data_IF_072860493785
#
_entry.id   IF_072860493785
#
_cell.length_a   1.000
_cell.length_b   1.000
_cell.length_c   1.000
_cell.angle_alpha   90.00
_cell.angle_beta   90.00
_cell.angle_gamma   90.00
#
_symmetry.space_group_name_H-M   'P 1'
#
loop_
_entity.id
_entity.type
_entity.pdbx_description
1 polymer ?
#
# COMPACT_ATOMS: atom_id res chain seq x y z
N UNK A 1 -23.76 13.54 24.76
CA UNK A 1 -22.38 14.62 24.46
C UNK A 1 -21.61 13.96 23.78
N UNK A 2 -21.26 13.16 23.34
CA UNK A 2 -19.88 12.32 22.36
C UNK A 2 -19.99 11.65 21.13
N UNK A 3 -19.53 12.67 20.31
CA UNK A 3 -19.82 12.76 19.21
C UNK A 3 -18.11 12.64 18.44
N UNK A 4 -17.24 12.13 19.49
CA UNK A 4 -15.80 12.36 18.79
C UNK A 4 -15.40 11.75 17.71
N UNK A 5 -15.04 12.06 16.55
CA UNK A 5 -14.91 11.64 15.63
C UNK A 5 -14.08 9.96 15.83
N UNK A 6 -14.37 9.54 15.09
CA UNK A 6 -14.13 7.93 15.08
C UNK A 6 -12.73 7.59 14.13
N UNK A 7 -11.63 7.91 14.42
CA UNK A 7 -10.16 7.69 13.47
C UNK A 7 -10.44 6.47 12.88
N UNK A 8 -10.46 6.24 11.78
CA UNK A 8 -10.73 4.86 10.99
C UNK A 8 -8.80 4.59 10.44
N UNK A 9 -8.26 3.35 10.95
CA UNK A 9 -7.03 3.37 10.48
C UNK A 9 -7.43 1.70 10.06
N UNK A 10 -6.08 1.46 8.65
CA UNK A 10 -5.88 0.25 8.20
C UNK A 10 -4.44 -0.14 8.64
N UNK A 11 -4.71 -1.09 9.49
CA UNK A 11 -3.17 -1.16 10.09
C UNK A 11 -2.81 -2.68 9.29
N UNK A 12 -1.37 -2.62 8.99
CA UNK A 12 -0.63 -3.65 8.60
C UNK A 12 1.21 -3.95 9.36
N UNK A 13 1.42 -5.07 9.23
CA UNK A 13 2.66 -5.62 9.37
C UNK A 13 3.84 -5.44 8.57
N UNK A 14 5.00 -4.84 9.05
CA UNK A 14 6.10 -5.05 7.94
C UNK A 14 7.42 -5.33 9.38
N UNK A 15 8.11 -6.62 8.58
CA UNK A 15 9.56 -7.10 9.25
C UNK A 15 8.80 -7.03 11.30
N UNK A 16 7.96 -7.48 11.23
CA UNK A 16 7.27 -7.77 12.41
C UNK A 16 6.74 -6.93 13.60
N UNK A 17 7.02 -5.63 12.96
CA UNK A 17 6.26 -4.36 13.49
C UNK A 17 5.20 -3.98 13.01
N UNK A 18 3.86 -3.50 13.43
CA UNK A 18 2.75 -2.91 13.00
C UNK A 18 2.69 -1.34 12.81
N UNK A 19 2.09 -1.13 11.72
CA UNK A 19 1.91 0.30 11.14
C UNK A 19 0.46 0.37 10.62
N UNK A 20 0.41 1.46 10.41
CA UNK A 20 -1.45 2.34 9.86
C UNK A 20 -1.21 3.26 9.27
N UNK A 21 -2.36 3.44 7.98
CA UNK A 21 -2.37 4.46 7.65
C UNK A 21 -4.13 4.89 7.65
N UNK A 22 -4.36 6.58 7.61
CA UNK A 22 -5.23 6.40 7.64
C UNK A 22 -6.49 5.70 6.17
N UNK A 23 -7.25 5.92 6.62
CA UNK A 23 -8.78 4.89 6.29
C UNK A 23 -8.52 5.61 4.54
N UNK A 24 -8.61 7.26 4.01
CA UNK A 24 -9.22 8.12 3.54
C UNK A 24 -7.35 8.08 2.39
N UNK A 25 -6.54 7.21 2.79
CA UNK A 25 -5.24 7.45 2.33
C UNK A 25 -5.16 6.21 1.36
N UNK A 26 -5.72 4.96 1.77
CA UNK A 26 -5.61 3.83 1.37
C UNK A 26 -6.73 3.91 0.12
N UNK A 27 -6.03 3.31 -1.83
CA UNK A 27 -6.81 3.44 -2.61
C UNK A 27 -7.61 1.86 -2.43
N UNK A 28 -6.17 1.11 -2.35
CA UNK A 28 -7.04 -0.15 -2.71
C UNK A 28 -5.80 -1.34 -1.46
N UNK A 29 -6.51 -2.57 -1.03
CA UNK A 29 -5.34 -3.69 -0.93
C UNK A 29 -5.22 -4.81 -1.89
N UNK A 30 -4.12 -4.57 -2.94
CA UNK A 30 -3.81 -6.05 -3.32
C UNK A 30 -3.33 -7.26 -2.73
N UNK A 31 -3.48 -8.12 -2.70
CA UNK A 31 -2.49 -9.23 -2.86
C UNK A 31 -1.18 -9.10 -3.82
N UNK A 32 -0.18 -10.37 -2.74
CA UNK A 32 1.61 -9.46 -3.91
C UNK A 32 1.22 -10.43 -5.02
N UNK A 33 1.90 -9.84 -5.82
CA UNK A 33 2.40 -10.40 -6.43
C UNK A 33 3.87 -10.14 -6.90
N UNK A 34 4.54 -10.25 -7.75
CA UNK A 34 6.09 -10.21 -7.97
C UNK A 34 5.94 -9.18 -9.59
N UNK A 35 6.51 -7.76 -8.43
CA UNK A 35 6.26 -6.64 -9.53
C UNK A 35 7.71 -7.43 -10.80
N UNK A 36 6.88 -6.67 -12.27
CA UNK A 36 8.06 -6.43 -13.45
C UNK A 36 9.05 -5.78 -13.26
N UNK A 37 10.43 -5.89 -13.05
CA UNK A 37 11.47 -5.30 -12.89
C UNK A 37 11.80 -3.96 -14.02
N UNK A 38 12.10 -2.87 -13.59
CA UNK A 38 12.05 -1.50 -14.21
C UNK A 38 13.71 -1.28 -14.71
N UNK A 39 13.94 -0.97 -16.18
CA UNK A 39 15.52 -0.91 -16.63
C UNK A 39 15.79 0.49 -15.54
N UNK A 40 17.28 0.14 -15.39
CA UNK A 40 17.69 1.80 -14.92
C UNK A 40 16.99 2.02 -13.28
N UNK A 41 16.38 1.04 -12.58
CA UNK A 41 16.00 1.56 -11.63
C UNK A 41 16.46 1.51 -10.35
N UNK A 42 16.39 2.78 -9.45
CA UNK A 42 17.17 2.45 -8.20
C UNK A 42 16.74 1.02 -7.30
N UNK A 43 17.72 0.38 -6.57
CA UNK A 43 17.70 -0.86 -5.92
C UNK A 43 16.41 -0.87 -4.79
N UNK A 44 16.09 0.39 -4.42
CA UNK A 44 14.78 0.62 -3.33
C UNK A 44 13.56 0.19 -4.59
N UNK A 45 13.69 0.28 -5.47
CA UNK A 45 12.28 -0.33 -6.83
C UNK A 45 12.23 -1.45 -7.43
N UNK A 46 11.39 -2.05 -6.73
CA UNK A 46 11.18 -3.51 -7.35
C UNK A 46 10.86 -3.76 -8.64
N UNK A 47 9.81 -2.86 -8.91
CA UNK A 47 9.27 -2.82 -10.38
C UNK A 47 7.71 -2.03 -10.78
N UNK A 48 7.31 -2.89 -11.86
CA UNK A 48 5.85 -2.02 -12.06
C UNK A 48 4.96 -3.39 -11.70
N UNK A 49 3.51 -3.20 -11.22
CA UNK A 49 2.67 -3.92 -11.38
C UNK A 49 1.91 -3.97 -12.68
N UNK A 50 1.20 -4.51 -13.08
CA UNK A 50 0.05 -4.05 -14.21
C UNK A 50 -1.36 -4.73 -13.66
N UNK A 51 -2.35 -3.59 -13.04
CA UNK A 51 -3.24 -3.57 -12.14
C UNK A 51 -4.67 -2.65 -13.37
N UNK A 52 -5.37 -4.06 -14.10
CA UNK A 52 -7.32 -3.10 -14.82
C UNK A 52 -6.49 -2.43 -16.19
N UNK A 53 -5.44 -2.43 -16.64
CA UNK A 53 -5.02 -2.21 -18.15
C UNK A 53 -4.35 -0.99 -17.93
N UNK A 54 -3.84 -0.43 -16.43
CA UNK A 54 -2.88 0.61 -16.82
C UNK A 54 -1.52 -0.49 -15.84
N UNK A 55 -0.27 0.09 -15.70
CA UNK A 55 0.76 -0.46 -15.02
C UNK A 55 0.75 1.56 -13.89
N UNK A 56 1.11 0.61 -12.56
CA UNK A 56 1.17 1.32 -11.54
C UNK A 56 2.46 0.76 -10.91
#
# INVERSE_FOLDING_TARGET
MTGGDDIQLVTFRVGGQDFAFNIFQVERILRYEAPSPLPKAPDFLEGVLRYHGAAV
#
